data_IF_925493436543
#
_entry.id   IF_925493436543
#
_cell.length_a   1.000
_cell.length_b   1.000
_cell.length_c   1.000
_cell.angle_alpha   90.00
_cell.angle_beta   90.00
_cell.angle_gamma   90.00
#
_symmetry.space_group_name_H-M   'P 1'
#
loop_
_entity.id
_entity.type
_entity.pdbx_description
1 polymer ?
#
# COMPACT_ATOMS: atom_id res chain seq x y z
N UNK A 1 13.68 -3.60 -19.84
CA UNK A 1 12.24 -4.14 -19.31
C UNK A 1 12.10 -3.74 -18.06
N UNK A 2 10.72 -3.34 -18.04
CA UNK A 2 10.23 -2.52 -16.29
C UNK A 2 11.08 -3.03 -15.32
N UNK A 3 11.59 -2.37 -14.60
CA UNK A 3 12.27 -2.66 -13.01
C UNK A 3 10.71 -2.53 -12.43
N UNK A 4 9.99 -2.89 -11.85
CA UNK A 4 8.73 -3.05 -10.91
C UNK A 4 8.84 -3.97 -10.02
N UNK A 5 9.77 -5.08 -10.08
CA UNK A 5 9.52 -5.59 -8.96
C UNK A 5 10.48 -5.21 -7.77
N UNK A 6 11.28 -4.08 -7.94
CA UNK A 6 12.63 -3.93 -7.09
C UNK A 6 11.91 -2.62 -5.86
N UNK A 7 10.79 -2.00 -5.98
CA UNK A 7 10.23 -0.69 -5.29
C UNK A 7 9.82 -1.48 -4.27
N UNK A 8 9.18 -3.09 -4.06
CA UNK A 8 8.43 -3.38 -3.27
C UNK A 8 9.10 -4.38 -1.68
N UNK A 9 10.35 -3.98 -2.58
CA UNK A 9 11.61 -5.30 -1.47
C UNK A 9 12.15 -4.23 -0.20
N UNK A 10 11.71 -3.00 -0.58
CA UNK A 10 12.29 -2.36 0.93
C UNK A 10 11.16 -2.19 2.04
N UNK A 11 10.43 -1.90 1.60
CA UNK A 11 9.14 -1.60 2.53
C UNK A 11 9.00 -3.20 3.81
N UNK A 12 8.63 -4.42 2.80
CA UNK A 12 8.96 -5.91 4.12
C UNK A 12 10.07 -6.10 4.74
N UNK A 13 10.83 -5.27 4.61
CA UNK A 13 12.31 -5.62 4.78
C UNK A 13 12.40 -5.23 6.57
N UNK A 14 11.79 -4.17 6.78
CA UNK A 14 11.81 -3.11 7.85
C UNK A 14 11.49 -4.16 9.22
N UNK A 15 10.42 -5.33 9.23
CA UNK A 15 9.76 -5.16 10.23
C UNK A 15 9.75 -6.63 10.33
N UNK A 16 9.46 -7.19 11.50
CA UNK A 16 9.16 -8.92 11.51
C UNK A 16 7.48 -9.30 11.67
N UNK A 17 7.16 -8.82 10.47
CA UNK A 17 5.47 -8.60 10.65
C UNK A 17 4.64 -10.16 10.58
N UNK A 18 4.09 -9.94 11.92
CA UNK A 18 3.29 -10.89 12.26
C UNK A 18 1.65 -10.80 11.67
N UNK A 19 0.46 -11.14 11.63
CA UNK A 19 -0.29 -11.26 10.72
C UNK A 19 -1.06 -9.79 10.73
N UNK A 20 -1.76 -9.84 9.31
CA UNK A 20 -2.18 -8.34 9.43
C UNK A 20 -3.20 -8.26 10.68
N UNK A 21 -3.01 -7.04 11.27
CA UNK A 21 -4.23 -6.86 12.20
C UNK A 21 -5.56 -6.58 12.11
N UNK A 22 -5.95 -6.66 10.68
CA UNK A 22 -7.50 -6.91 9.74
C UNK A 22 -7.26 -7.99 9.07
N UNK A 23 -8.24 -8.64 9.27
CA UNK A 23 -8.81 -9.32 7.99
C UNK A 23 -8.90 -9.28 6.50
N UNK A 24 -9.48 -7.75 6.56
CA UNK A 24 -9.73 -7.19 4.65
C UNK A 24 -9.09 -5.63 4.79
N UNK A 25 -8.62 -5.58 3.78
CA UNK A 25 -7.53 -4.21 3.19
C UNK A 25 -9.00 -2.86 3.32
N UNK A 26 -8.35 -2.40 4.28
CA UNK A 26 -8.57 -0.95 4.82
C UNK A 26 -8.45 0.44 4.23
N UNK A 27 -8.71 -0.01 2.38
CA UNK A 27 -8.38 1.37 1.33
C UNK A 27 -9.61 1.72 1.19
N UNK A 28 -9.80 3.07 1.60
CA UNK A 28 -10.77 4.12 1.06
C UNK A 28 -10.60 4.02 -0.16
N UNK A 29 -12.21 3.79 -0.92
CA UNK A 29 -12.31 4.20 -2.10
C UNK A 29 -14.12 4.76 -2.31
N UNK A 30 -13.78 5.81 -3.15
CA UNK A 30 -14.61 6.96 -3.18
C UNK A 30 -14.36 7.99 -2.60
N UNK A 31 -15.52 8.88 -2.46
CA UNK A 31 -15.40 10.09 -1.69
C UNK A 31 -15.91 10.33 -0.29
N UNK A 32 -15.77 10.58 0.82
CA UNK A 32 -16.37 10.22 1.85
C UNK A 32 -17.68 11.04 2.23
N UNK A 33 -18.42 10.45 2.42
CA UNK A 33 -20.05 10.83 2.46
C UNK A 33 -20.73 10.45 1.24
N UNK A 34 -20.24 10.03 0.22
CA UNK A 34 -20.92 9.46 -0.93
C UNK A 34 -21.17 8.15 -0.79
N UNK A 35 -22.44 7.44 -1.32
CA UNK A 35 -22.92 5.97 -1.37
C UNK A 35 -22.61 5.17 -1.71
N UNK A 36 -21.26 5.69 -2.43
CA UNK A 36 -20.24 4.77 -3.23
C UNK A 36 -18.61 4.54 -2.64
N UNK A 37 -18.77 5.41 -1.04
CA UNK A 37 -17.69 5.16 -0.48
C UNK A 37 -17.39 3.76 0.14
N UNK A 38 -16.55 2.98 0.11
CA UNK A 38 -15.99 1.61 0.77
C UNK A 38 -15.36 1.29 1.02
N UNK A 39 -14.58 0.60 1.50
CA UNK A 39 -12.73 0.07 1.91
C UNK A 39 -13.07 -0.94 0.90
N UNK A 40 -12.10 -1.34 0.10
CA UNK A 40 -11.41 -2.28 -0.94
C UNK A 40 -11.93 -3.36 -0.58
N UNK A 41 -11.51 -4.03 0.92
CA UNK A 41 -12.16 -5.65 1.09
C UNK A 41 -11.25 -6.90 0.56
N UNK A 42 -10.21 -6.61 -0.09
CA UNK A 42 -9.61 -7.80 -0.18
C UNK A 42 -8.28 -7.82 1.19
N UNK A 43 -8.37 -9.45 0.45
CA UNK A 43 -6.73 -10.03 1.79
C UNK A 43 -5.49 -8.99 2.13
N UNK A 44 -5.94 -8.70 3.38
CA UNK A 44 -4.44 -7.92 3.48
C UNK A 44 -2.96 -8.53 3.49
N UNK A 45 -2.13 -7.82 3.36
CA UNK A 45 -0.66 -8.55 3.09
C UNK A 45 -0.38 -8.25 4.49
N UNK A 46 0.68 -9.71 5.03
CA UNK A 46 1.28 -10.01 6.74
C UNK A 46 1.73 -8.43 6.96
N UNK A 47 1.44 -8.26 8.21
CA UNK A 47 2.11 -6.89 8.62
C UNK A 47 1.42 -5.56 8.39
N UNK A 48 0.41 -5.85 7.37
CA UNK A 48 0.09 -4.46 6.79
C UNK A 48 -1.63 -4.56 6.93
N UNK A 49 -1.94 -3.18 7.00
CA UNK A 49 -3.42 -3.08 6.94
C UNK A 49 -4.12 -3.26 5.44
N UNK A 50 -3.55 -3.20 4.39
CA UNK A 50 -3.93 -3.04 3.29
C UNK A 50 -3.31 -4.47 2.16
N UNK A 51 -4.39 -4.96 1.03
CA UNK A 51 -3.95 -5.48 0.15
C UNK A 51 -2.56 -5.06 -0.51
N UNK A 52 -1.45 -6.40 -1.32
CA UNK A 52 -0.21 -5.74 -1.68
C UNK A 52 -0.74 -4.55 -2.88
N UNK A 53 -1.84 -4.46 -3.70
CA UNK A 53 -1.92 -3.42 -5.01
C UNK A 53 -2.07 -2.14 -3.87
N UNK A 54 -2.72 -1.83 -2.69
CA UNK A 54 -3.14 -1.09 -2.11
C UNK A 54 -1.54 -0.43 -0.85
N UNK A 55 -0.58 -1.78 -1.06
CA UNK A 55 0.43 -1.14 -0.03
C UNK A 55 1.16 -0.35 -0.97
N UNK A 56 1.10 -0.79 -2.43
CA UNK A 56 2.49 -0.07 -3.52
C UNK A 56 2.10 1.65 -3.00
N UNK A 57 0.82 1.50 -3.29
CA UNK A 57 0.13 3.03 -3.61
C UNK A 57 0.07 3.82 -1.93
N UNK A 58 -0.07 3.22 -0.84
CA UNK A 58 0.09 3.87 0.33
C UNK A 58 1.99 4.20 1.11
N UNK A 59 2.52 3.11 0.23
CA UNK A 59 3.87 3.22 0.59
C UNK A 59 4.80 3.65 -0.82
N UNK A 60 4.83 4.45 -1.23
CA UNK A 60 5.28 4.57 -2.53
C UNK A 60 6.87 5.88 -1.76
N UNK A 61 7.58 5.61 -2.53
CA UNK A 61 9.13 6.55 -2.21
C UNK A 61 9.02 7.76 -2.81
N UNK A 62 9.34 8.49 -2.09
CA UNK A 62 9.00 10.22 -3.15
C UNK A 62 10.16 10.05 -4.07
N UNK A 63 9.53 10.11 -4.74
CA UNK A 63 10.20 11.00 -6.56
C UNK A 63 11.22 11.58 -5.82
N UNK A 64 12.60 11.05 -6.58
CA UNK A 64 13.75 12.18 -6.04
C UNK A 64 13.77 13.74 -6.89
N UNK A 65 14.00 14.70 -5.47
CA UNK A 65 13.89 15.98 -5.50
C UNK A 65 14.93 16.31 -7.03
N UNK A 66 13.64 16.85 -8.13
CA UNK A 66 14.87 16.96 -9.31
C UNK A 66 15.72 18.02 -8.95
N UNK A 67 16.75 17.68 -8.91
CA UNK A 67 17.74 19.05 -8.53
C UNK A 67 17.71 20.00 -9.98
N UNK A 68 16.82 21.39 -9.43
CA UNK A 68 17.36 22.31 -10.34
C UNK A 68 18.50 22.77 -10.78
N UNK A 69 19.51 22.37 -11.51
CA UNK A 69 20.50 23.07 -12.06
C UNK A 69 20.70 24.89 -12.40
#
# INVERSE_FOLDING_TARGET
MSNTKQKILNITRLFNHGPSPFRTCQWPSGEPGTKDFHFCGEQTLEGYSYCPKHVEMAYREPEPRRKVA
#
